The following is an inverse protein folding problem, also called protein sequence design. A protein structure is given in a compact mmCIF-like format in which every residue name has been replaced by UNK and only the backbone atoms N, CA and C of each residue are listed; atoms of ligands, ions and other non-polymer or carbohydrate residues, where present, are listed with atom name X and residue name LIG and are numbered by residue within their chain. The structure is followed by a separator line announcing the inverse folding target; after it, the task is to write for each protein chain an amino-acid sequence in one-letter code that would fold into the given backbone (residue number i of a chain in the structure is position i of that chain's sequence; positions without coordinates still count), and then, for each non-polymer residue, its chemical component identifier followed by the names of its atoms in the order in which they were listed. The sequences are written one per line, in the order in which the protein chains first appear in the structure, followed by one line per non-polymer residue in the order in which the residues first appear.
data_IF_013741205598
#
_entry.id   IF_013741205598
#
_cell.length_a   1.000
_cell.length_b   1.000
_cell.length_c   1.000
_cell.angle_alpha   90.00
_cell.angle_beta   90.00
_cell.angle_gamma   90.00
#
_symmetry.space_group_name_H-M   'P 1'
#
loop_
_entity.id
_entity.type
_entity.pdbx_description
1 polymer ?
#
# COMPACT_ATOMS: atom_id res chain seq x y z
N UNK A 1 25.04 5.87 5.28
CA UNK A 1 24.97 4.98 4.75
C UNK A 1 23.42 5.29 4.68
N UNK A 2 22.83 5.23 3.60
CA UNK A 2 21.34 5.05 3.12
C UNK A 2 20.69 3.89 3.67
N UNK A 3 19.70 3.77 4.95
CA UNK A 3 18.96 2.49 5.46
C UNK A 3 18.30 1.84 4.30
N UNK A 4 18.41 0.88 3.72
CA UNK A 4 17.51 0.23 3.16
C UNK A 4 16.44 -0.55 3.01
N UNK A 5 15.34 -0.65 2.64
CA UNK A 5 14.12 -1.59 3.01
C UNK A 5 13.96 -2.66 2.21
N UNK A 6 15.03 -3.88 3.03
CA UNK A 6 15.60 -4.91 2.67
C UNK A 6 14.02 -6.12 2.11
N UNK A 7 13.32 -5.63 2.51
CA UNK A 7 12.00 -6.14 1.73
C UNK A 7 11.66 -6.38 0.40
N UNK A 8 11.79 -4.84 -0.18
CA UNK A 8 12.34 -4.66 -1.61
C UNK A 8 13.22 -5.63 -2.52
N UNK A 9 13.97 -6.19 -1.90
CA UNK A 9 15.20 -6.53 -2.51
C UNK A 9 15.35 -5.84 -3.97
N UNK A 10 15.36 -4.33 -4.01
CA UNK A 10 15.43 -3.57 -5.20
C UNK A 10 16.70 -4.22 -5.53
N UNK A 11 17.42 -4.52 -7.09
CA UNK A 11 18.56 -4.49 -7.39
C UNK A 11 18.80 -3.63 -8.33
N UNK A 12 20.38 -3.46 -8.69
CA UNK A 12 20.92 -2.56 -9.48
C UNK A 12 20.35 -3.26 -10.72
N UNK A 13 20.04 -2.38 -10.99
CA UNK A 13 20.08 -2.23 -12.89
C UNK A 13 21.52 -2.14 -14.33
N UNK A 14 21.36 -1.58 -15.53
CA UNK A 14 22.31 -1.31 -16.42
C UNK A 14 22.75 -0.04 -16.19
N UNK A 15 22.63 1.27 -15.49
CA UNK A 15 22.80 2.43 -15.09
C UNK A 15 22.90 2.83 -13.67
N UNK A 16 23.71 3.68 -12.64
CA UNK A 16 22.92 4.11 -11.44
C UNK A 16 22.11 4.77 -11.58
N UNK A 17 21.16 4.89 -12.44
CA UNK A 17 19.35 5.76 -12.08
C UNK A 17 18.60 4.61 -12.50
N UNK A 18 19.18 3.39 -12.58
CA UNK A 18 18.15 1.94 -12.88
C UNK A 18 18.07 1.04 -11.56
N UNK A 19 17.19 0.44 -11.62
CA UNK A 19 16.94 -0.10 -10.60
C UNK A 19 15.66 -1.42 -10.74
N UNK A 20 15.78 -1.92 -10.51
CA UNK A 20 14.80 -3.69 -10.94
C UNK A 20 14.38 -4.01 -9.46
N UNK A 21 13.25 -4.05 -9.47
CA UNK A 21 11.75 -4.47 -8.66
C UNK A 21 11.22 -5.62 -8.89
N UNK A 22 11.95 -7.28 -8.16
CA UNK A 22 11.35 -8.79 -8.96
C UNK A 22 10.16 -7.98 -8.01
N UNK A 23 8.58 -8.59 -8.63
CA UNK A 23 7.36 -8.61 -7.67
C UNK A 23 6.93 -9.73 -7.68
N UNK A 24 7.52 -9.96 -6.28
CA UNK A 24 7.31 -11.36 -5.33
C UNK A 24 5.97 -11.11 -4.84
N UNK A 25 5.13 -12.59 -4.35
CA UNK A 25 4.06 -12.61 -4.54
C UNK A 25 3.65 -11.69 -2.43
N UNK A 26 4.98 -11.59 -1.69
CA UNK A 26 4.76 -10.95 -0.65
C UNK A 26 4.69 -9.67 -0.64
N UNK A 27 5.18 -8.71 -2.09
CA UNK A 27 4.92 -7.51 -2.49
C UNK A 27 3.73 -7.20 -3.37
N UNK A 28 2.80 -8.26 -3.28
CA UNK A 28 1.59 -8.38 -4.15
C UNK A 28 0.30 -8.31 -3.00
N UNK A 29 -0.76 -8.07 -3.75
CA UNK A 29 -2.00 -8.16 -3.40
C UNK A 29 -2.29 -9.65 -3.61
N UNK A 30 -3.39 -10.24 -2.62
CA UNK A 30 -4.22 -11.59 -2.92
C UNK A 30 -4.62 -11.96 -4.22
N UNK A 31 -4.73 -10.79 -5.32
CA UNK A 31 -5.16 -10.81 -6.67
C UNK A 31 -4.36 -10.64 -7.41
N UNK A 32 -3.03 -11.27 -7.02
CA UNK A 32 -2.07 -11.16 -8.17
C UNK A 32 -1.67 -10.39 -9.26
N UNK A 33 -1.83 -8.71 -8.05
CA UNK A 33 -0.79 -7.76 -8.56
C UNK A 33 -0.29 -6.72 -7.34
N UNK A 34 1.00 -6.14 -7.86
CA UNK A 34 1.77 -5.47 -6.70
C UNK A 34 1.34 -4.46 -6.00
N UNK A 35 1.21 -4.66 -4.61
CA UNK A 35 0.76 -3.43 -3.90
C UNK A 35 1.36 -2.22 -3.96
N UNK A 36 0.60 -1.50 -4.00
CA UNK A 36 0.63 0.13 -4.25
C UNK A 36 1.40 0.75 -3.24
N UNK A 37 1.77 0.02 -2.17
CA UNK A 37 2.85 0.44 -0.94
C UNK A 37 4.19 0.00 -1.04
N UNK A 38 4.44 -1.28 -1.86
CA UNK A 38 5.39 -1.33 -2.16
C UNK A 38 5.98 -0.91 -3.63
N UNK A 39 5.18 -0.54 -5.03
CA UNK A 39 5.50 0.26 -5.69
C UNK A 39 5.93 1.32 -5.18
N UNK A 40 5.44 3.07 -4.59
CA UNK A 40 5.79 3.45 -3.67
C UNK A 40 7.17 3.60 -2.89
N UNK A 41 6.88 2.58 -2.12
CA UNK A 41 8.68 2.18 -1.49
C UNK A 41 9.15 2.15 -2.34
N UNK A 42 9.23 0.94 -3.68
CA UNK A 42 10.49 0.92 -4.18
C UNK A 42 11.02 2.35 -5.17
N UNK A 43 10.21 3.21 -5.36
CA UNK A 43 10.36 4.76 -6.25
C UNK A 43 10.87 5.15 -4.98
N UNK A 44 10.65 5.41 -3.85
CA UNK A 44 11.41 6.16 -2.09
C UNK A 44 12.65 5.70 -2.31
N UNK A 45 12.66 4.37 -2.61
CA UNK A 45 14.44 3.96 -2.29
C UNK A 45 15.12 4.07 -3.46
N UNK A 46 14.73 3.67 -4.58
CA UNK A 46 15.25 3.99 -6.04
C UNK A 46 15.99 5.81 -5.41
N UNK A 47 15.11 6.47 -5.55
CA UNK A 47 15.01 7.76 -5.43
C UNK A 47 16.23 8.41 -4.48
N UNK A 48 16.29 7.88 -3.04
CA UNK A 48 17.26 8.22 -2.34
C UNK A 48 18.85 7.79 -2.37
N UNK A 49 18.47 6.48 -3.10
CA UNK A 49 19.75 5.71 -3.86
C UNK A 49 20.66 6.42 -4.68
N UNK A 50 19.84 7.27 -6.17
CA UNK A 50 20.54 8.31 -6.56
C UNK A 50 20.88 9.45 -6.09
N UNK A 51 19.91 9.91 -5.11
CA UNK A 51 20.18 11.67 -3.98
C UNK A 51 21.14 11.52 -3.50
N UNK A 52 20.97 10.04 -2.64
CA UNK A 52 22.03 10.43 -1.30
C UNK A 52 21.38 11.12 -0.99
N UNK A 53 19.69 11.30 -0.27
CA UNK A 53 19.53 12.47 0.36
C UNK A 53 17.83 11.70 0.81
N UNK A 54 17.68 11.83 2.22
CA UNK A 54 16.30 11.38 2.39
C UNK A 54 14.83 12.33 1.92
N UNK A 55 14.12 11.23 1.31
CA UNK A 55 12.81 11.92 1.01
C UNK A 55 12.15 12.85 2.05
N UNK A 56 11.77 14.06 1.26
CA UNK A 56 10.27 14.73 2.23
C UNK A 56 9.52 14.63 1.82
N UNK A 57 9.03 14.47 0.34
CA UNK A 57 7.96 14.13 -0.20
C UNK A 57 7.78 13.69 -1.10
N UNK A 58 6.70 12.39 -1.26
CA UNK A 58 6.56 11.82 -2.97
C UNK A 58 4.99 11.86 -3.29
N UNK A 59 4.73 12.06 -4.43
CA UNK A 59 3.22 12.05 -4.44
C UNK A 59 3.28 11.27 -6.05
N UNK A 60 3.07 9.58 -6.23
CA UNK A 60 2.85 8.63 -6.84
C UNK A 60 1.32 8.21 -7.81
N UNK A 61 1.22 7.95 -8.60
CA UNK A 61 -0.19 7.93 -10.12
C UNK A 61 -0.11 6.54 -9.62
N UNK A 62 -0.64 5.78 -10.07
CA UNK A 62 -1.12 4.51 -10.06
C UNK A 62 -1.67 4.09 -11.79
N UNK A 63 -0.79 3.63 -13.03
CA UNK A 63 -1.66 3.46 -14.63
C UNK A 63 -2.06 2.42 -14.52
N UNK A 64 -1.31 1.26 -14.30
CA UNK A 64 -1.74 0.15 -14.47
C UNK A 64 -1.41 -0.75 -13.50
N UNK A 65 -1.67 -2.46 -13.30
CA UNK A 65 -1.19 -3.37 -12.60
C UNK A 65 -0.22 -4.44 -12.89
N UNK A 66 0.58 -4.97 -12.16
CA UNK A 66 1.52 -5.56 -12.19
C UNK A 66 1.23 -6.97 -11.31
N UNK A 67 1.49 -8.52 -12.30
CA UNK A 67 1.45 -9.49 -11.69
C UNK A 67 3.07 -9.76 -10.83
N UNK A 68 3.03 -10.55 -9.81
CA UNK A 68 4.24 -11.29 -9.47
C UNK A 68 4.38 -12.23 -10.29
N UNK A 69 6.07 -12.85 -10.11
CA UNK A 69 6.76 -13.18 -10.89
C UNK A 69 7.31 -12.15 -12.57
N UNK A 70 6.79 -10.67 -12.44
CA UNK A 70 7.50 -10.10 -13.31
C UNK A 70 8.58 -9.04 -12.42
N UNK A 71 9.50 -8.19 -13.52
CA UNK A 71 10.52 -7.57 -12.81
C UNK A 71 9.47 -6.08 -13.35
N UNK A 72 9.62 -5.13 -12.17
CA UNK A 72 9.21 -3.79 -12.59
C UNK A 72 10.68 -2.78 -12.78
N UNK A 73 10.76 -2.36 -14.11
CA UNK A 73 12.39 -1.41 -13.98
C UNK A 73 12.03 0.02 -13.26
N UNK A 74 12.48 0.64 -13.01
CA UNK A 74 12.42 1.71 -12.26
C UNK A 74 13.33 2.72 -12.49
N UNK A 75 12.94 3.62 -13.23
CA UNK A 75 14.40 5.35 -13.78
C UNK A 75 14.13 6.13 -13.22
N UNK A 76 15.10 6.77 -12.36
CA UNK A 76 14.87 7.60 -11.69
C UNK A 76 15.66 8.78 -12.71
N UNK A 77 14.86 10.27 -12.54
CA UNK A 77 15.11 11.52 -13.19
C UNK A 77 15.81 12.20 -11.84
N UNK A 78 16.87 13.07 -12.57
CA UNK A 78 16.90 14.52 -11.50
C UNK A 78 16.95 15.60 -11.73
N UNK A 79 16.06 16.27 -12.36
CA UNK A 79 15.45 17.25 -13.25
C UNK A 79 16.52 18.99 -12.23
N UNK A 80 16.32 18.60 -11.34
CA UNK A 80 16.78 19.74 -10.18
C UNK A 80 17.54 18.93 -9.46
N UNK A 81 19.11 19.17 -9.43
CA UNK A 81 19.89 19.04 -8.39
C UNK A 81 20.46 20.42 -7.99
N UNK A 82 19.70 20.71 -6.08
CA UNK A 82 19.77 22.13 -5.76
C UNK A 82 20.70 21.58 -4.44
N UNK A 83 21.91 22.56 -3.76
CA UNK A 83 22.70 22.75 -2.94
C UNK A 83 22.36 21.85 -1.70
N UNK A 84 21.04 21.58 -1.52
CA UNK A 84 20.35 20.99 -0.38
C UNK A 84 18.80 19.74 -0.80
N UNK A 85 18.43 20.34 -1.62
CA UNK A 85 17.42 20.12 -1.93
C UNK A 85 16.93 19.62 -3.63
N UNK A 86 16.96 17.96 -3.55
CA UNK A 86 16.67 17.69 -5.30
C UNK A 86 15.32 17.35 -5.56
N UNK A 87 14.95 17.78 -6.82
CA UNK A 87 13.29 17.75 -7.11
C UNK A 87 13.70 16.48 -8.30
N UNK A 88 13.23 15.03 -8.22
CA UNK A 88 13.39 13.79 -8.59
C UNK A 88 11.63 13.26 -9.36
N UNK A 89 12.13 13.07 -10.51
CA UNK A 89 10.87 12.22 -10.83
C UNK A 89 11.49 10.32 -11.12
N UNK A 90 10.50 9.75 -10.96
CA UNK A 90 10.85 7.99 -10.71
C UNK A 90 9.42 7.58 -11.66
N UNK A 91 9.69 6.99 -12.58
CA UNK A 91 9.06 6.00 -13.61
C UNK A 91 9.52 4.27 -13.46
N UNK A 92 8.60 3.84 -13.12
CA UNK A 92 8.46 2.23 -13.00
C UNK A 92 7.48 1.59 -14.11
N UNK A 93 7.92 1.06 -14.88
CA UNK A 93 7.59 0.31 -16.15
C UNK A 93 7.86 -1.46 -15.84
N UNK A 94 6.79 -1.85 -16.86
CA UNK A 94 7.30 -3.34 -17.06
C UNK A 94 6.68 -3.91 -18.71
N UNK A 95 8.49 -4.12 -19.04
CA UNK A 95 8.41 -3.90 -20.47
C UNK A 95 8.10 -3.07 -21.48
N UNK A 96 8.88 -2.10 -20.45
CA UNK A 96 8.43 -0.67 -21.31
C UNK A 96 7.36 0.06 -21.04
N UNK A 97 6.19 -0.38 -20.64
CA UNK A 97 4.87 -0.09 -20.35
C UNK A 97 4.74 0.73 -18.70
N UNK A 98 4.45 2.17 -18.60
CA UNK A 98 4.66 2.97 -17.80
C UNK A 98 3.21 2.39 -16.65
N UNK A 99 3.96 1.99 -15.46
CA UNK A 99 3.17 1.42 -14.49
C UNK A 99 2.46 2.41 -13.18
N UNK A 100 3.83 2.79 -13.07
CA UNK A 100 3.03 4.16 -11.62
C UNK A 100 4.79 5.42 -12.22
N UNK A 101 4.11 6.40 -12.00
CA UNK A 101 4.93 7.16 -12.12
C UNK A 101 4.63 8.62 -10.67
N UNK A 102 5.70 9.12 -9.89
CA UNK A 102 6.27 9.13 -8.95
C UNK A 102 7.21 10.61 -9.42
N UNK A 103 6.53 11.81 -8.32
CA UNK A 103 7.44 13.01 -8.23
C UNK A 103 7.93 13.16 -6.46
N UNK A 104 8.63 13.52 -6.75
CA UNK A 104 9.87 13.11 -5.52
C UNK A 104 10.41 14.75 -5.29
N UNK A 105 10.55 15.07 -3.72
CA UNK A 105 11.30 16.07 -3.45
C UNK A 105 12.70 15.26 -2.50
N UNK A 106 13.83 15.55 -2.35
CA UNK A 106 14.54 14.91 -1.61
C UNK A 106 15.38 15.85 -0.60
N UNK A 107 15.30 16.36 0.46
CA UNK A 107 16.23 17.03 1.26
C UNK A 107 17.22 17.11 2.72
N UNK A 108 18.52 17.27 2.42
CA UNK A 108 19.54 17.40 3.53
C UNK A 108 19.77 18.43 3.99
N UNK A 109 19.40 19.02 5.43
CA UNK A 109 19.81 20.19 6.06
C UNK A 109 20.25 19.76 7.59
N UNK A 110 21.27 20.55 7.83
CA UNK A 110 21.55 20.86 9.07
C UNK A 110 20.45 20.00 10.28
N UNK A 111 21.13 19.73 11.15
CA UNK A 111 20.06 19.36 12.70
C UNK A 111 19.55 21.07 12.88
N UNK A 112 18.12 21.19 13.47
CA UNK A 112 17.74 22.42 13.52
C UNK A 112 16.86 22.55 14.66
N UNK A 113 15.86 23.25 14.77
CA UNK A 113 14.33 23.35 15.34
C UNK A 113 13.59 22.55 15.02
N UNK A 114 12.92 21.14 15.94
CA UNK A 114 12.40 20.28 15.78
C UNK A 114 10.92 20.47 16.72
N UNK A 115 9.55 20.60 15.46
CA UNK A 115 7.90 20.68 16.61
C UNK A 115 7.11 20.61 15.61
N UNK A 116 6.55 19.69 16.24
CA UNK A 116 5.44 18.99 16.13
C UNK A 116 4.20 19.75 16.45
N UNK A 117 3.27 19.99 15.90
CA UNK A 117 1.62 20.87 15.75
C UNK A 117 0.47 20.24 15.86
N UNK A 118 0.55 18.41 16.29
CA UNK A 118 -0.18 17.61 15.84
C UNK A 118 -0.29 16.65 17.12
N UNK A 119 -0.79 16.11 17.96
CA UNK A 119 -0.54 15.15 19.38
C UNK A 119 -1.22 14.46 18.46
N UNK A 120 -0.45 12.87 18.90
CA UNK A 120 -1.01 11.33 18.67
C UNK A 120 -2.09 11.32 19.58
N UNK A 121 -3.15 10.81 18.91
CA UNK A 121 -4.27 10.25 19.73
C UNK A 121 -4.03 9.31 20.89
N UNK A 122 -5.20 10.00 22.04
CA UNK A 122 -4.50 8.38 23.18
C UNK A 122 -5.07 7.20 22.77
N UNK A 123 -4.90 5.99 22.62
CA UNK A 123 -4.70 4.97 22.31
C UNK A 123 -4.48 3.68 23.53
N UNK A 124 -4.85 2.64 23.50
CA UNK A 124 -3.70 1.50 24.28
C UNK A 124 -3.09 1.17 23.25
N UNK A 125 -1.72 0.31 23.82
CA UNK A 125 -1.06 0.36 23.53
C UNK A 125 -0.67 -1.00 22.62
N UNK A 126 0.49 -1.54 21.73
CA UNK A 126 -0.08 -2.32 20.41
C UNK A 126 -0.45 -4.05 21.50
N UNK A 127 0.61 -4.00 22.68
CA UNK A 127 0.14 -5.14 23.21
C UNK A 127 -1.52 -5.76 23.64
N UNK A 128 -1.89 -4.48 23.94
CA UNK A 128 -3.44 -4.50 24.69
C UNK A 128 -4.52 -4.66 23.44
N UNK A 129 -4.09 -4.29 22.50
CA UNK A 129 -4.48 -4.19 20.66
C UNK A 129 -4.82 -5.57 20.49
N UNK A 130 -6.06 -6.15 20.24
CA UNK A 130 -6.78 -7.60 19.48
C UNK A 130 -6.09 -6.98 17.82
N UNK A 131 -5.42 -8.35 17.43
CA UNK A 131 -5.23 -8.29 16.06
C UNK A 131 -6.55 -7.72 15.03
N UNK A 132 -5.78 -6.92 13.76
CA UNK A 132 -7.04 -6.78 12.66
C UNK A 132 -7.00 -8.18 11.72
N UNK A 133 -8.29 -8.37 11.94
CA UNK A 133 -8.52 -9.73 10.87
C UNK A 133 -8.42 -8.96 9.42
N UNK A 134 -7.53 -10.14 8.76
CA UNK A 134 -7.18 -9.78 7.33
C UNK A 134 -8.22 -10.15 6.67
N UNK A 135 -8.97 -9.07 5.62
CA UNK A 135 -10.45 -9.82 4.22
C UNK A 135 -9.80 -11.38 4.24
N UNK A 136 -8.85 -11.61 3.94
CA UNK A 136 -8.91 -13.06 3.36
C UNK A 136 -7.81 -14.13 4.55
N UNK A 137 -8.17 -13.77 5.53
CA UNK A 137 -7.23 -14.74 6.27
C UNK A 137 -8.28 -15.95 5.89
N UNK A 138 -9.27 -16.11 6.17
CA UNK A 138 -10.47 -17.49 6.47
C UNK A 138 -10.27 -17.96 5.20
N UNK A 139 -9.81 -17.41 3.62
CA UNK A 139 -9.29 -18.15 2.55
C UNK A 139 -8.72 -19.13 2.19
N UNK A 140 -9.21 -20.45 2.75
CA UNK A 140 -7.58 -21.61 2.68
C UNK A 140 -6.91 -21.52 1.12
N UNK A 141 -5.62 -21.89 1.38
CA UNK A 141 -4.58 -21.86 0.83
C UNK A 141 -4.44 -20.85 -0.34
N UNK A 142 -5.13 -19.60 0.50
CA UNK A 142 -4.50 -18.09 -0.56
C UNK A 142 -3.12 -18.08 -0.66
N UNK A 143 -2.82 -17.49 -2.15
CA UNK A 143 -1.12 -17.09 -1.82
C UNK A 143 -0.77 -15.96 -1.11
N UNK A 144 0.35 -16.13 -0.62
CA UNK A 144 1.26 -15.27 0.12
C UNK A 144 0.79 -14.14 -0.34
N UNK A 145 0.64 -12.47 0.12
CA UNK A 145 1.02 -11.75 -0.03
C UNK A 145 1.40 -10.85 1.05
N UNK A 146 1.24 -9.08 0.72
CA UNK A 146 1.90 -8.18 1.77
C UNK A 146 1.14 -8.61 2.84
N UNK A 147 -0.44 -8.64 3.26
CA UNK A 147 -1.00 -9.11 4.75
C UNK A 147 -0.32 -10.05 5.38
N UNK A 148 0.52 -10.87 4.90
CA UNK A 148 1.51 -12.06 5.57
C UNK A 148 2.39 -11.26 6.05
N UNK A 149 3.50 -10.40 5.55
CA UNK A 149 4.70 -9.38 6.11
C UNK A 149 3.97 -8.48 6.86
N UNK A 150 2.47 -8.19 7.20
CA UNK A 150 2.33 -7.21 8.43
C UNK A 150 1.95 -7.75 9.21
N UNK A 151 1.83 -7.11 10.43
CA UNK A 151 1.17 -7.20 12.26
C UNK A 151 0.23 -5.69 12.31
N UNK A 152 -1.27 -6.15 12.24
CA UNK A 152 -1.71 -5.26 12.31
C UNK A 152 -2.54 -5.84 13.78
N UNK A 153 -2.85 -4.57 14.56
CA UNK A 153 -3.70 -4.18 15.94
C UNK A 153 -4.84 -2.82 15.65
N UNK A 154 -5.82 -3.37 16.23
CA UNK A 154 -6.81 -2.30 16.12
C UNK A 154 -6.82 -1.87 17.29
N UNK A 155 -6.62 -0.43 17.23
CA UNK A 155 -6.50 0.34 18.12
C UNK A 155 -7.93 1.64 18.41
N UNK A 156 -8.58 1.81 17.39
CA UNK A 156 -10.44 2.45 17.33
C UNK A 156 -10.34 2.16 16.59
N UNK A 157 -11.77 1.65 16.66
CA UNK A 157 -12.84 1.39 15.26
C UNK A 157 -12.63 -0.31 15.68
N UNK A 158 -14.08 -0.51 14.43
CA UNK A 158 -13.73 -2.21 14.43
C UNK A 158 -13.54 -2.66 13.01
N UNK A 159 -12.80 -3.18 12.79
CA UNK A 159 -12.46 -3.53 11.55
C UNK A 159 -12.90 -5.20 11.27
N UNK A 160 -13.98 -5.36 11.06
CA UNK A 160 -14.99 -6.41 10.43
C UNK A 160 -16.03 -6.31 9.59
N UNK A 161 -16.19 -6.75 8.54
CA UNK A 161 -17.43 -7.05 8.04
C UNK A 161 -18.22 -7.72 8.37
N UNK A 162 -19.94 -7.44 9.35
CA UNK A 162 -20.45 -8.60 9.78
C UNK A 162 -22.38 -8.01 8.87
N UNK A 163 -23.03 -8.89 9.18
CA UNK A 163 -24.46 -8.36 8.69
C UNK A 163 -24.85 -7.05 9.65
N UNK A 164 -24.45 -6.90 11.25
CA UNK A 164 -25.16 -5.42 11.52
C UNK A 164 -24.02 -4.59 11.37
N UNK A 165 -23.30 -4.39 10.40
CA UNK A 165 -22.12 -3.13 10.01
C UNK A 165 -23.02 -2.25 10.03
N UNK A 166 -22.57 -1.39 10.73
CA UNK A 166 -22.86 0.62 9.96
C UNK A 166 -21.31 1.15 9.60
N UNK A 167 -21.63 2.56 9.35
CA UNK A 167 -20.94 3.32 9.20
C UNK A 167 -20.59 4.07 10.93
N UNK A 168 -19.50 3.76 10.87
CA UNK A 168 -18.85 3.65 12.59
C UNK A 168 -17.92 5.78 12.39
N UNK A 169 -17.94 5.92 13.93
CA UNK A 169 -16.83 7.36 13.68
C UNK A 169 -15.65 6.83 13.53
N UNK A 170 -15.23 8.45 13.03
CA UNK A 170 -13.50 8.61 12.59
C UNK A 170 -13.28 9.56 13.34
N UNK A 171 -11.64 9.20 13.57
CA UNK A 171 -10.73 8.69 12.81
C UNK A 171 -11.10 7.04 13.62
N UNK A 172 -10.35 6.33 12.45
CA UNK A 172 -10.18 4.83 12.71
C UNK A 172 -8.21 4.96 13.47
N UNK A 173 -7.74 3.59 13.86
CA UNK A 173 -6.87 3.55 14.29
C UNK A 173 -5.94 2.70 14.41
N UNK A 174 -4.98 1.65 13.56
CA UNK A 174 -4.51 0.54 13.97
C UNK A 174 -2.94 0.89 14.29
N UNK A 175 -2.19 -0.26 14.52
CA UNK A 175 -1.03 0.03 15.30
C UNK A 175 -0.19 -1.43 13.94
N UNK A 176 0.73 -1.42 13.60
CA UNK A 176 0.80 -1.71 12.15
C UNK A 176 2.77 -1.79 12.38
N UNK A 177 2.91 -3.03 11.90
CA UNK A 177 4.42 -2.91 11.79
C UNK A 177 5.21 -4.48 11.10
N UNK A 178 6.29 -3.94 10.01
CA UNK A 178 6.65 -5.06 9.41
C UNK A 178 7.11 -6.30 10.03
N UNK A 179 7.37 -7.28 9.83
CA UNK A 179 7.60 -9.02 10.43
C UNK A 179 9.06 -9.04 10.50
N UNK A 180 9.64 -8.96 11.28
CA UNK A 180 10.73 -9.27 11.17
C UNK A 180 12.06 -8.18 10.94
N UNK A 181 11.65 -6.93 10.73
CA UNK A 181 12.35 -5.74 10.80
C UNK A 181 11.46 -4.37 11.55
N UNK A 182 12.32 -3.46 12.41
CA UNK A 182 11.92 -2.40 12.78
C UNK A 182 11.71 -1.42 11.35
N UNK A 183 10.57 -0.47 11.58
CA UNK A 183 10.72 0.77 11.09
C UNK A 183 11.40 1.87 10.78
N UNK A 184 12.29 2.12 9.91
CA UNK A 184 13.39 3.17 10.44
C UNK A 184 13.61 3.77 8.95
N UNK A 185 12.63 3.61 7.50
CA UNK A 185 12.88 3.73 5.97
C UNK A 185 11.66 4.83 6.17
N UNK A 186 11.58 6.30 4.89
CA UNK A 186 10.31 6.11 4.22
C UNK A 186 10.14 5.51 3.46
N UNK A 187 10.08 3.92 2.67
CA UNK A 187 10.17 2.96 2.42
C UNK A 187 9.21 2.32 2.95
N UNK A 188 9.69 1.94 4.25
CA UNK A 188 8.76 1.55 5.51
C UNK A 188 7.11 2.30 5.70
N UNK A 189 7.68 2.98 5.57
CA UNK A 189 6.86 4.45 6.11
C UNK A 189 5.54 4.00 4.79
N UNK A 190 5.91 4.28 3.87
CA UNK A 190 5.07 4.16 2.64
C UNK A 190 4.48 2.72 2.60
N UNK A 191 5.52 1.49 2.84
CA UNK A 191 4.82 0.42 2.41
C UNK A 191 3.61 0.06 3.85
N UNK A 192 3.59 0.53 5.09
CA UNK A 192 2.59 0.53 5.82
C UNK A 192 1.40 1.51 5.82
N UNK A 193 1.51 2.12 5.20
CA UNK A 193 0.72 3.76 5.00
C UNK A 193 -0.53 3.98 3.97
N UNK A 194 -0.32 2.74 2.86
CA UNK A 194 -1.27 2.55 1.80
C UNK A 194 -2.22 1.71 2.42
N UNK A 195 -3.36 2.04 3.21
CA UNK A 195 -4.68 1.74 3.95
C UNK A 195 -5.83 1.97 3.53
N UNK A 196 -5.90 3.72 3.41
CA UNK A 196 -7.28 4.16 2.64
C UNK A 196 -8.15 3.54 2.35
N UNK A 197 -7.87 2.75 1.35
CA UNK A 197 -9.12 2.33 0.76
C UNK A 197 -9.81 1.13 2.01
N UNK A 198 -9.14 0.50 2.77
CA UNK A 198 -9.62 -0.19 3.66
C UNK A 198 -10.12 0.52 4.55
N UNK A 199 -9.75 2.14 5.18
CA UNK A 199 -10.00 3.02 6.47
C UNK A 199 -11.68 3.39 5.79
N UNK A 200 -11.61 4.09 4.28
CA UNK A 200 -13.20 4.19 3.95
C UNK A 200 -14.14 2.83 3.84
N UNK A 201 -14.07 1.67 3.28
CA UNK A 201 -14.92 0.49 3.83
C UNK A 201 -15.52 0.64 4.58
N UNK A 202 -14.17 0.47 5.92
CA UNK A 202 -14.70 0.47 7.31
C UNK A 202 -15.57 1.49 7.79
N UNK A 203 -15.35 3.00 7.51
CA UNK A 203 -15.84 4.17 8.10
C UNK A 203 -17.36 3.73 6.63
N UNK A 204 -17.37 3.56 5.90
CA UNK A 204 -18.78 3.46 5.32
C UNK A 204 -19.41 1.98 5.59
N UNK A 205 -18.37 1.10 6.47
CA UNK A 205 -19.71 -0.12 6.88
C UNK A 205 -19.72 -1.22 6.02
N UNK A 206 -19.21 -1.40 4.82
CA UNK A 206 -19.44 -1.85 3.53
C UNK A 206 -17.99 -2.86 2.94
N UNK A 207 -17.89 -4.27 2.98
CA UNK A 207 -16.92 -4.97 2.01
C UNK A 207 -16.72 -4.54 0.68
N UNK A 208 -16.27 -3.30 0.53
CA UNK A 208 -16.33 -2.74 -0.88
C UNK A 208 -14.64 -3.25 -1.23
N UNK A 209 -14.77 -3.72 -2.66
CA UNK A 209 -13.06 -3.32 -2.86
C UNK A 209 -12.25 -1.90 -3.47
N UNK A 210 -11.69 -1.43 -3.09
CA UNK A 210 -10.79 -0.29 -3.32
C UNK A 210 -9.63 -0.39 -4.52
N UNK A 211 -9.07 0.48 -5.30
CA UNK A 211 -7.81 0.43 -6.08
C UNK A 211 -7.42 2.17 -5.78
N UNK A 212 -6.45 2.35 -5.69
CA UNK A 212 -5.89 4.05 -5.59
C UNK A 212 -5.58 4.45 -6.81
N UNK A 213 -6.01 5.57 -6.72
CA UNK A 213 -5.77 6.09 -7.93
C UNK A 213 -4.46 6.87 -7.89
N UNK A 214 -4.04 7.45 -6.76
CA UNK A 214 -2.64 8.08 -6.64
C UNK A 214 -2.12 7.78 -4.71
N UNK A 215 -1.40 7.93 -4.07
CA UNK A 215 -1.04 8.46 -2.74
C UNK A 215 0.55 9.16 -3.05
N UNK A 216 0.09 9.80 -1.67
CA UNK A 216 0.95 11.36 -1.27
C UNK A 216 1.66 10.83 -0.09
N UNK A 217 2.74 11.24 0.09
CA UNK A 217 3.39 11.18 1.10
C UNK A 217 3.95 12.57 1.51
N UNK A 218 4.31 12.99 2.70
CA UNK A 218 5.37 13.88 3.63
C UNK A 218 5.88 12.58 4.92
N UNK A 219 7.26 13.28 4.64
CA UNK A 219 8.23 12.82 5.83
C UNK A 219 8.52 13.96 6.82
N UNK A 220 8.20 13.75 7.97
CA UNK A 220 7.96 14.55 8.96
C UNK A 220 9.23 14.43 9.56
N UNK A 221 10.09 12.90 10.14
CA UNK A 221 11.06 12.66 10.46
C UNK A 221 11.83 11.72 9.98
N UNK A 222 12.79 11.79 9.69
CA UNK A 222 13.99 11.10 8.49
C UNK A 222 15.14 10.16 9.39
N UNK A 223 14.95 10.59 10.50
CA UNK A 223 15.96 9.93 11.79
C UNK A 223 14.83 9.19 12.51
N UNK A 224 14.91 7.70 12.90
CA UNK A 224 13.47 7.06 13.82
C UNK A 224 13.76 5.81 13.55
N UNK A 225 13.64 4.92 14.75
CA UNK A 225 13.43 3.34 14.90
C UNK A 225 12.37 3.52 15.58
N UNK A 226 11.53 2.38 15.05
CA UNK A 226 9.83 2.26 15.55
C UNK A 226 9.82 0.46 15.12
N UNK A 227 8.99 -0.01 16.36
CA UNK A 227 8.68 -1.52 16.20
C UNK A 227 7.45 -1.18 15.12
N UNK A 228 6.64 -0.41 16.02
CA UNK A 228 5.29 -0.42 15.59
C UNK A 228 4.77 1.11 15.00
N UNK A 229 4.49 1.08 14.12
CA UNK A 229 3.59 2.42 13.98
C UNK A 229 2.10 2.64 14.23
N UNK A 230 1.49 3.39 14.60
CA UNK A 230 -0.13 3.93 14.70
C UNK A 230 -0.12 4.75 13.40
N UNK A 231 -0.93 4.05 12.73
CA UNK A 231 -1.56 4.63 11.55
C UNK A 231 -3.01 5.18 12.16
N UNK A 232 -3.20 6.84 12.27
CA UNK A 232 -4.02 6.93 12.59
C UNK A 232 -5.06 7.37 10.91
N UNK A 233 -6.26 6.96 10.93
CA UNK A 233 -6.17 6.89 9.49
C UNK A 233 -8.08 7.50 9.17
N UNK A 234 -8.25 8.65 8.75
CA UNK A 234 -8.89 9.39 8.37
C UNK A 234 -9.82 9.70 6.89
N UNK A 235 -10.80 8.71 6.75
CA UNK A 235 -11.79 8.66 5.83
C UNK A 235 -12.39 10.17 5.41
N UNK A 236 -12.23 10.81 4.43
CA UNK A 236 -12.57 12.37 4.38
C UNK A 236 -13.88 12.93 3.87
N UNK A 237 -13.96 11.98 2.56
CA UNK A 237 -15.08 11.76 1.86
C UNK A 237 -15.28 10.74 1.07
N UNK A 238 -16.45 10.15 0.49
CA UNK A 238 -16.69 9.34 -0.36
C UNK A 238 -18.17 10.14 -1.16
N UNK A 239 -17.74 10.05 -2.63
CA UNK A 239 -18.81 10.62 -3.53
C UNK A 239 -18.51 9.96 -4.72
N UNK A 240 -19.97 9.36 -5.39
CA UNK A 240 -20.10 9.03 -6.72
C UNK A 240 -18.49 7.77 -7.18
N UNK A 241 -18.22 6.61 -6.33
CA UNK A 241 -17.59 5.66 -5.98
C UNK A 241 -15.85 6.32 -5.82
N UNK A 242 -15.99 7.40 -6.24
CA UNK A 242 -14.52 8.15 -5.45
C UNK A 242 -14.38 8.52 -3.92
N UNK A 243 -13.46 7.99 -3.28
CA UNK A 243 -13.07 8.03 -2.00
C UNK A 243 -11.75 8.63 -1.71
N UNK A 244 -11.93 9.93 -0.65
CA UNK A 244 -10.68 10.28 -0.24
C UNK A 244 -10.59 10.66 1.28
N UNK A 245 -9.01 10.23 1.68
CA UNK A 245 -8.22 10.09 3.10
C UNK A 245 -7.15 10.57 3.08
N UNK A 246 -6.73 10.92 4.51
CA UNK A 246 -5.78 10.72 4.98
C UNK A 246 -5.29 9.45 6.14
N UNK A 247 -3.73 9.73 6.38
CA UNK A 247 -3.03 8.48 7.55
C UNK A 247 -2.61 9.84 7.93
N UNK A 248 -1.97 9.49 9.07
CA UNK A 248 -0.96 10.33 10.24
C UNK A 248 -0.44 9.24 10.66
N UNK A 249 1.02 8.87 10.49
CA UNK A 249 1.85 7.78 11.13
C UNK A 249 2.49 8.31 12.40
N UNK A 250 2.18 7.49 13.72
CA UNK A 250 2.71 8.23 14.55
C UNK A 250 3.94 6.54 15.29
N UNK A 251 5.29 7.51 16.40
CA UNK A 251 5.76 6.18 16.56
C UNK A 251 5.10 5.52 17.76
N UNK A 252 5.36 4.62 18.28
CA UNK A 252 5.09 3.98 19.38
C UNK A 252 5.28 4.82 20.72
N UNK A 253 6.28 6.11 20.96
CA UNK A 253 6.56 7.10 21.55
C UNK A 253 6.24 8.28 21.51
N UNK A 254 4.93 8.37 20.02
CA UNK A 254 4.02 9.38 20.00
C UNK A 254 4.59 10.56 19.57
N UNK A 255 5.53 10.20 18.62
CA UNK A 255 6.37 11.34 17.44
C UNK A 255 5.86 11.22 16.14
N UNK A 256 5.39 12.36 15.84
CA UNK A 256 5.01 11.87 14.36
C UNK A 256 5.64 12.12 12.95
N UNK A 257 5.97 10.82 12.44
CA UNK A 257 6.58 9.87 11.73
C UNK A 257 6.33 10.79 10.17
N UNK A 258 5.17 10.59 9.55
CA UNK A 258 4.64 10.87 8.38
C UNK A 258 3.22 11.21 8.38
N UNK A 259 2.77 12.02 7.42
CA UNK A 259 1.31 12.15 6.76
C UNK A 259 0.89 12.00 5.10
N UNK A 260 0.03 11.05 5.17
CA UNK A 260 -0.02 10.42 3.77
C UNK A 260 -1.17 10.86 3.20
N UNK A 261 -1.91 11.20 2.16
CA UNK A 261 -3.32 11.14 1.64
C UNK A 261 -3.53 10.77 0.33
N UNK A 262 -4.25 10.26 -0.07
CA UNK A 262 -4.77 8.80 -0.75
C UNK A 262 -6.45 9.33 -1.68
N UNK A 263 -6.42 9.20 -3.21
CA UNK A 263 -7.42 8.98 -3.65
C UNK A 263 -8.06 7.67 -4.37
N UNK A 264 -8.89 7.36 -3.84
CA UNK A 264 -8.98 5.52 -4.44
C UNK A 264 -10.47 5.85 -4.81
N UNK A 265 -10.63 4.56 -6.19
CA UNK A 265 -12.09 4.33 -6.75
C UNK A 265 -12.67 2.82 -5.81
N UNK A 266 -13.25 3.31 -5.16
CA UNK A 266 -14.22 2.06 -4.14
C UNK A 266 -15.48 1.32 -5.05
N UNK A 267 -15.74 0.18 -5.59
CA UNK A 267 -16.08 -0.29 -6.18
C UNK A 267 -17.63 -0.67 -5.08
N UNK A 268 -18.46 0.21 -6.21
CA UNK A 268 -20.07 0.00 -5.48
C UNK A 268 -21.18 -0.60 -6.23
N UNK A 269 -20.81 -1.48 -7.72
CA UNK A 269 -21.34 -2.05 -8.69
C UNK A 269 -21.59 -3.45 -7.70
N UNK A 270 -22.49 -4.43 -7.52
CA UNK A 270 -22.54 -6.00 -8.05
C UNK A 270 -22.31 -6.15 -9.17
N UNK A 271 -21.21 -6.62 -9.74
CA UNK A 271 -21.49 -7.26 -10.84
C UNK A 271 -21.43 -8.76 -10.72
N UNK A 272 -22.43 -9.46 -10.54
CA UNK A 272 -23.17 -10.26 -10.22
C UNK A 272 -22.46 -11.23 -11.11
N UNK A 273 -21.46 -12.06 -11.28
CA UNK A 273 -21.10 -13.42 -11.94
C UNK A 273 -19.57 -14.11 -11.64
N UNK A 274 -20.05 -15.25 -10.50
CA UNK A 274 -19.47 -16.28 -10.85
C UNK A 274 -20.13 -17.63 -10.73
N UNK A 275 -20.75 -18.23 -11.79
CA UNK A 275 -20.97 -18.80 -11.72
C UNK A 275 -20.80 -20.05 -11.24
N UNK A 276 -21.45 -20.57 -10.45
CA UNK A 276 -20.69 -22.09 -9.96
C UNK A 276 -20.72 -23.30 -10.74
N UNK A 277 -19.35 -23.58 -10.93
CA UNK A 277 -19.38 -24.87 -11.62
C UNK A 277 -20.64 -25.55 -12.82
N UNK A 278 -19.77 -25.88 -14.48
CA UNK A 278 -20.16 -26.64 -15.09
C UNK A 278 -19.89 -27.90 -14.37
N UNK A 279 -20.52 -29.01 -13.88
CA UNK A 279 -21.03 -29.88 -13.60
C UNK A 279 -21.68 -30.57 -14.49
N UNK A 280 -21.01 -31.88 -15.49
CA UNK A 280 -21.29 -32.00 -16.73
C UNK A 280 -22.56 -32.97 -16.83
N UNK A 281 -23.13 -33.31 -18.24
CA UNK A 281 -24.01 -34.86 -18.43
C UNK A 281 -23.47 -34.87 -19.19
N UNK A 282 -22.44 -36.02 -19.12
CA UNK A 282 -22.08 -36.83 -20.25
C UNK A 282 -22.99 -38.23 -19.93
N UNK A 283 -23.39 -38.67 -21.52
CA UNK A 283 -23.81 -40.22 -21.72
C UNK A 283 -25.50 -40.51 -21.52
N UNK A 284 -26.12 -40.45 -22.46
CA UNK A 284 -26.42 -41.50 -22.96
C UNK A 284 -26.56 -41.84 -24.61
N UNK A 285 -25.57 -42.84 -25.00
CA UNK A 285 -25.32 -43.26 -26.26
C UNK A 285 -27.01 -43.52 -26.67
N UNK A 286 -27.21 -43.69 -28.31
CA UNK A 286 -27.99 -44.07 -29.02
C UNK A 286 -28.64 -45.29 -29.30
N UNK A 287 -29.81 -44.72 -30.24
CA UNK A 287 -30.03 -46.16 -30.80
C UNK A 287 -30.76 -45.58 -31.90
N UNK A 288 -30.50 -45.79 -32.99
CA UNK A 288 -30.79 -45.05 -34.47
C UNK A 288 -32.02 -45.87 -34.93
N UNK A 289 -32.76 -46.05 -35.17
CA UNK A 289 -34.05 -46.51 -36.16
C UNK A 289 -34.34 -45.69 -37.00
N UNK A 290 -34.30 -46.02 -38.44
CA UNK A 290 -34.49 -45.81 -39.51
C UNK A 290 -35.96 -45.67 -39.94
N UNK A 291 -36.82 -44.77 -41.08
CA UNK A 291 -37.97 -45.08 -41.70
C UNK A 291 -38.66 -44.00 -42.79
N UNK A 292 -38.55 -43.25 -43.45
CA UNK A 292 -39.36 -43.01 -44.43
C UNK A 292 -41.50 -42.68 -43.80
N UNK A 293 -41.45 -41.49 -43.77
CA UNK A 293 -42.87 -41.05 -45.29
C UNK A 293 -42.83 -39.78 -44.84
#
# INVERSE_FOLDING_TARGET
MTEHFDLLRLADGNRSTHFQLPVTPELSTPFDFLYGGSGIAASIEAAERVTERPLMWITTQFLTNTAPGTVVDVDVATPVAGRATSQVHVNASVDGELMLSSLCAHTSRPEGKRETFLTMPSVPPPEDCGPLAEPFDAVPNRPNSFFDLLDRRVAVGTFAFGEDQRPQPCPLAVWSRVRGQPLRTAASLAFIGDIVPLGLCIALGQPLGGTSIDNTLRIVQTDFETEWALLEIIPESFQHSIGHGSVRMWSETGDLLAVAQQTCIIRTSHHSSISAGSAGSAGSAGTAATGSA
#
